data_IF_717249247276
#
_entry.id   IF_717249247276
#
_cell.length_a   1.000
_cell.length_b   1.000
_cell.length_c   1.000
_cell.angle_alpha   90.00
_cell.angle_beta   90.00
_cell.angle_gamma   90.00
#
_symmetry.space_group_name_H-M   'P 1'
#
loop_
_entity.id
_entity.type
_entity.pdbx_description
1 polymer ?
#
# COMPACT_ATOMS: atom_id res chain seq x y z
N UNK A 1 -18.77 -3.88 -39.03
CA UNK A 1 -19.34 -4.83 -37.59
C UNK A 1 -18.27 -4.12 -36.39
N UNK A 2 -18.78 -3.02 -35.48
CA UNK A 2 -17.76 -3.11 -34.60
C UNK A 2 -17.89 -4.14 -33.31
N UNK A 3 -16.98 -5.12 -33.68
CA UNK A 3 -16.93 -6.16 -32.77
C UNK A 3 -16.22 -5.28 -31.18
N UNK A 4 -17.71 -5.73 -30.78
CA UNK A 4 -17.46 -4.96 -29.30
C UNK A 4 -16.46 -5.77 -28.56
N UNK A 5 -14.87 -5.46 -27.97
CA UNK A 5 -14.07 -5.39 -27.17
C UNK A 5 -14.90 -6.14 -26.33
N UNK A 6 -14.37 -7.05 -25.87
CA UNK A 6 -14.58 -8.54 -25.01
C UNK A 6 -13.32 -8.31 -24.00
N UNK A 7 -12.97 -7.30 -23.19
CA UNK A 7 -12.13 -7.16 -22.16
C UNK A 7 -12.56 -8.14 -21.45
N UNK A 8 -11.38 -9.04 -20.67
CA UNK A 8 -11.69 -9.56 -19.54
C UNK A 8 -11.51 -9.13 -18.59
N UNK A 9 -11.91 -9.28 -17.15
CA UNK A 9 -11.65 -8.70 -16.10
C UNK A 9 -10.39 -8.23 -15.64
N UNK A 10 -9.33 -9.14 -15.89
CA UNK A 10 -8.29 -8.83 -15.78
C UNK A 10 -7.63 -7.26 -16.64
N UNK A 11 -7.92 -7.68 -17.52
CA UNK A 11 -7.77 -6.44 -18.41
C UNK A 11 -8.30 -5.30 -18.20
N UNK A 12 -9.89 -5.04 -17.72
CA UNK A 12 -10.41 -3.77 -17.11
C UNK A 12 -9.84 -3.50 -15.95
N UNK A 13 -9.32 -4.28 -14.68
CA UNK A 13 -8.76 -4.21 -13.78
C UNK A 13 -7.39 -3.23 -13.92
N UNK A 14 -6.63 -3.98 -14.78
CA UNK A 14 -5.26 -3.54 -15.25
C UNK A 14 -5.40 -1.76 -15.77
N UNK A 15 -6.28 -1.53 -16.64
CA UNK A 15 -6.74 -0.20 -17.29
C UNK A 15 -7.30 0.52 -16.02
N UNK A 16 -8.18 0.06 -15.41
CA UNK A 16 -8.30 1.04 -13.95
C UNK A 16 -7.66 1.19 -13.50
N UNK A 17 -6.52 0.10 -12.94
CA UNK A 17 -5.05 0.53 -12.44
C UNK A 17 -4.35 1.86 -12.99
N UNK A 18 -4.18 1.55 -13.72
CA UNK A 18 -3.20 2.54 -15.33
C UNK A 18 -3.56 3.99 -15.02
N UNK A 19 -5.39 3.94 -15.11
CA UNK A 19 -5.63 5.14 -15.43
C UNK A 19 -5.64 5.62 -13.99
N UNK A 20 -5.43 5.26 -12.80
CA UNK A 20 -5.39 6.01 -11.21
C UNK A 20 -4.13 6.51 -11.10
N UNK A 21 -2.75 6.11 -12.11
CA UNK A 21 -1.59 6.65 -11.93
C UNK A 21 -1.51 8.26 -12.25
N UNK A 22 -0.55 8.87 -11.76
CA UNK A 22 -0.31 10.03 -11.83
C UNK A 22 1.09 9.91 -11.99
N UNK A 23 1.78 9.87 -13.23
CA UNK A 23 3.08 9.34 -13.74
C UNK A 23 4.16 10.33 -13.01
N UNK A 24 3.96 11.84 -12.92
CA UNK A 24 4.69 12.82 -12.77
C UNK A 24 4.88 12.62 -11.28
N UNK A 25 4.15 12.16 -10.42
CA UNK A 25 4.60 11.82 -9.10
C UNK A 25 4.53 10.61 -8.40
N UNK A 26 4.36 9.40 -9.11
CA UNK A 26 4.18 8.16 -8.67
C UNK A 26 5.52 7.29 -9.23
N UNK A 27 5.73 6.53 -7.98
CA UNK A 27 7.23 5.87 -7.65
C UNK A 27 8.11 6.32 -7.38
N UNK A 28 8.24 7.67 -7.36
CA UNK A 28 9.30 8.67 -6.75
C UNK A 28 9.66 8.81 -5.58
N UNK A 29 8.89 7.76 -4.27
CA UNK A 29 9.33 7.68 -2.98
C UNK A 29 9.55 5.98 -2.94
N UNK A 30 10.61 6.10 -1.56
CA UNK A 30 10.54 4.60 -1.13
C UNK A 30 9.11 3.83 -0.46
N UNK A 31 8.84 4.62 0.21
CA UNK A 31 7.42 4.52 1.14
C UNK A 31 6.84 3.98 0.15
N UNK A 32 5.94 4.65 -0.90
CA UNK A 32 5.96 4.58 -2.26
C UNK A 32 5.84 2.87 -3.13
N UNK A 33 7.16 3.10 -3.12
CA UNK A 33 7.56 1.81 -4.11
C UNK A 33 7.26 0.36 -2.79
N UNK A 34 7.84 0.67 -1.62
CA UNK A 34 7.21 -0.28 -0.91
C UNK A 34 5.92 -0.93 -1.01
N UNK A 35 5.22 0.30 -0.81
CA UNK A 35 3.57 -0.05 -1.02
C UNK A 35 3.41 -0.81 -2.25
N UNK A 36 3.65 -0.12 -3.59
CA UNK A 36 3.74 -0.63 -4.81
C UNK A 36 4.16 -2.27 -4.74
N UNK A 37 5.12 -2.55 -3.85
CA UNK A 37 5.42 -4.15 -4.07
C UNK A 37 4.63 -4.87 -3.32
N UNK A 38 3.92 -4.07 -2.15
CA UNK A 38 3.12 -4.61 -1.48
C UNK A 38 1.62 -4.90 -1.43
N UNK A 39 0.74 -4.49 -2.86
CA UNK A 39 -0.15 -3.93 -3.07
C UNK A 39 -0.79 -4.65 -4.46
N UNK A 40 0.39 -4.67 -5.57
CA UNK A 40 0.12 -5.35 -7.24
C UNK A 40 0.44 -6.54 -7.06
N UNK A 41 0.13 -7.28 -8.40
CA UNK A 41 0.71 -8.73 -8.55
C UNK A 41 2.20 -8.54 -9.79
N UNK A 42 3.04 -9.66 -9.91
CA UNK A 42 3.43 -9.52 -10.87
C UNK A 42 3.18 -9.01 -12.71
N UNK A 43 2.03 -9.36 -12.90
CA UNK A 43 1.49 -9.18 -14.34
C UNK A 43 1.48 -7.58 -14.01
N UNK A 44 1.00 -6.76 -13.32
CA UNK A 44 0.51 -5.57 -12.68
C UNK A 44 1.73 -4.69 -12.61
N UNK A 45 2.62 -5.52 -12.57
CA UNK A 45 3.79 -4.70 -12.44
C UNK A 45 4.39 -4.26 -13.13
N UNK A 46 4.48 -5.36 -14.04
CA UNK A 46 5.34 -5.01 -15.63
C UNK A 46 4.89 -3.84 -16.38
N UNK A 47 3.22 -3.78 -16.34
CA UNK A 47 1.90 -3.17 -16.95
C UNK A 47 2.52 -1.35 -16.83
N UNK A 48 2.22 -1.38 -15.34
CA UNK A 48 2.77 -0.35 -14.61
C UNK A 48 4.35 0.12 -15.03
N UNK A 49 5.21 -0.47 -14.77
CA UNK A 49 6.79 0.02 -15.18
C UNK A 49 6.98 0.22 -17.13
N UNK A 50 6.25 -0.64 -17.54
CA UNK A 50 6.08 0.14 -19.59
C UNK A 50 4.86 0.97 -19.88
N UNK A 51 4.28 0.95 -18.67
CA UNK A 51 3.31 2.55 -19.22
C UNK A 51 4.45 3.59 -19.02
N UNK A 52 4.87 3.50 -17.44
CA UNK A 52 5.38 4.58 -16.95
C UNK A 52 6.92 4.89 -17.82
N UNK A 53 7.66 3.99 -18.62
CA UNK A 53 8.59 3.97 -19.46
C UNK A 53 8.41 4.52 -20.73
N UNK A 54 7.09 4.32 -21.24
CA UNK A 54 6.85 4.29 -22.50
C UNK A 54 6.35 5.99 -22.66
N UNK A 55 5.55 6.53 -21.40
CA UNK A 55 5.13 8.13 -21.11
C UNK A 55 6.65 9.04 -21.20
N UNK A 56 8.08 8.37 -20.82
CA UNK A 56 9.01 8.87 -20.66
C UNK A 56 9.55 9.25 -18.76
N UNK A 57 8.76 8.24 -17.80
CA UNK A 57 9.17 8.10 -16.41
C UNK A 57 9.58 7.16 -16.18
N UNK A 58 10.48 6.42 -17.05
CA UNK A 58 11.35 4.94 -16.51
C UNK A 58 11.99 5.21 -15.15
N UNK A 59 11.25 3.87 -14.27
CA UNK A 59 11.18 4.26 -13.07
C UNK A 59 11.88 2.54 -12.16
N UNK A 60 12.18 1.19 -13.27
CA UNK A 60 12.48 0.46 -13.79
C UNK A 60 13.63 0.03 -11.88
N UNK A 61 14.88 0.87 -12.62
CA UNK A 61 16.22 0.65 -11.71
C UNK A 61 15.93 1.11 -10.49
N UNK A 62 15.06 2.02 -9.90
CA UNK A 62 14.68 2.53 -8.91
C UNK A 62 13.87 1.93 -8.12
N UNK A 63 13.05 1.16 -8.51
CA UNK A 63 11.78 -0.26 -8.16
C UNK A 63 12.43 -1.10 -7.66
N UNK A 64 13.39 -1.99 -8.63
CA UNK A 64 14.00 -2.85 -8.48
C UNK A 64 15.29 -2.70 -7.09
N UNK A 65 15.71 -1.46 -7.15
CA UNK A 65 16.54 -1.48 -6.23
C UNK A 65 16.02 -0.98 -4.38
N UNK A 66 14.14 -0.84 -4.56
CA UNK A 66 14.13 -0.61 -3.38
C UNK A 66 13.57 -2.15 -2.84
N UNK A 67 14.21 -2.72 -1.53
CA UNK A 67 13.80 -3.79 -0.71
C UNK A 67 12.26 -3.84 -0.59
N UNK A 68 11.98 -5.57 -0.71
CA UNK A 68 10.70 -5.59 -0.94
C UNK A 68 10.26 -5.83 0.79
N UNK A 69 8.77 -5.54 1.08
CA UNK A 69 8.61 -5.43 2.50
C UNK A 69 8.60 -6.95 2.99
N UNK A 70 9.54 -6.97 4.29
CA UNK A 70 9.28 -8.00 5.15
C UNK A 70 8.14 -9.17 4.85
N UNK A 71 8.01 -10.21 5.72
CA UNK A 71 7.00 -10.99 5.30
C UNK A 71 5.78 -10.56 4.91
N UNK A 72 6.64 -10.95 2.96
CA UNK A 72 5.62 -10.42 2.23
C UNK A 72 4.65 -9.68 2.44
N UNK A 73 4.92 -8.16 3.31
CA UNK A 73 4.13 -7.35 4.00
C UNK A 73 2.84 -7.99 4.40
N UNK A 74 3.14 -8.86 5.03
CA UNK A 74 1.61 -9.16 6.08
C UNK A 74 1.83 -8.58 7.43
N UNK A 75 0.98 -8.27 7.82
CA UNK A 75 0.33 -7.54 8.99
C UNK A 75 1.25 -8.04 10.37
N UNK A 76 2.46 -7.47 10.79
CA UNK A 76 3.17 -7.91 12.05
C UNK A 76 1.91 -7.85 13.25
N UNK A 77 1.15 -7.11 13.18
CA UNK A 77 0.18 -7.09 15.04
C UNK A 77 -1.32 -7.10 14.65
N UNK A 78 -1.80 -8.01 14.93
CA UNK A 78 -2.89 -8.27 14.92
C UNK A 78 -4.18 -7.58 15.76
N UNK A 79 -5.10 -7.41 15.39
CA UNK A 79 -6.55 -6.17 16.47
C UNK A 79 -6.25 -7.17 17.97
N UNK A 80 -5.91 -8.52 18.56
CA UNK A 80 -6.33 -8.35 19.97
C UNK A 80 -5.05 -8.07 20.59
N UNK A 81 -3.76 -7.47 20.18
CA UNK A 81 -2.26 -7.36 20.38
C UNK A 81 -2.77 -6.06 20.44
N UNK A 82 -3.01 -5.35 19.68
CA UNK A 82 -3.79 -4.11 19.13
C UNK A 82 -4.38 -3.49 20.36
N UNK A 83 -5.51 -4.01 20.65
CA UNK A 83 -6.67 -3.59 21.14
C UNK A 83 -6.31 -3.83 22.92
N UNK A 84 -5.11 -4.77 23.20
CA UNK A 84 -4.54 -4.59 24.49
C UNK A 84 -4.00 -3.51 24.44
N UNK A 85 -2.84 -2.96 23.75
CA UNK A 85 -1.69 -2.00 24.11
C UNK A 85 -3.19 -0.74 23.78
N UNK A 86 -3.76 -0.28 23.60
CA UNK A 86 -4.40 0.74 23.31
C UNK A 86 -5.84 0.74 24.30
N UNK A 87 -6.23 -0.25 24.84
CA UNK A 87 -7.50 -0.48 25.49
C UNK A 87 -8.90 0.00 24.33
N UNK A 88 -9.01 -0.29 22.93
CA UNK A 88 -9.63 -0.06 22.35
C UNK A 88 -10.54 -1.29 22.43
N UNK A 89 -12.01 -1.03 22.12
CA UNK A 89 -12.80 -2.34 22.29
C UNK A 89 -12.54 -2.61 20.36
N UNK A 90 -12.83 -4.23 20.11
CA UNK A 90 -13.15 -4.36 18.75
C UNK A 90 -14.60 -3.43 17.88
N UNK A 91 -13.96 -2.78 16.93
CA UNK A 91 -15.00 -1.83 16.40
C UNK A 91 -13.87 -1.00 14.94
N UNK A 92 -14.92 -0.03 14.35
CA UNK A 92 -14.22 0.87 13.33
C UNK A 92 -12.72 1.37 13.37
N UNK A 93 -12.52 1.93 14.99
CA UNK A 93 -11.14 2.58 15.12
C UNK A 93 -10.10 1.87 15.12
N UNK A 94 -10.01 0.81 16.17
CA UNK A 94 -9.46 -0.16 16.11
C UNK A 94 -9.28 -1.03 14.88
N UNK A 95 -9.60 -1.29 13.94
CA UNK A 95 -9.67 -1.46 12.70
C UNK A 95 -8.82 -0.77 11.73
N UNK A 96 -9.11 0.54 12.18
CA UNK A 96 -8.66 1.78 11.19
C UNK A 96 -7.44 1.80 11.77
N UNK A 97 -7.24 1.74 12.92
CA UNK A 97 -5.98 2.20 13.37
C UNK A 97 -4.80 0.93 12.89
N UNK A 98 -5.30 -0.34 13.32
CA UNK A 98 -4.55 -1.68 12.46
C UNK A 98 -3.99 -1.54 10.85
N UNK A 99 -5.18 -0.96 10.20
CA UNK A 99 -4.97 -0.77 8.65
C UNK A 99 -3.34 0.30 8.84
N UNK A 100 -3.79 1.35 9.45
CA UNK A 100 -2.80 2.50 9.53
C UNK A 100 -1.51 2.18 9.72
N UNK A 101 -1.12 1.36 11.31
CA UNK A 101 -0.03 0.76 11.26
C UNK A 101 0.29 0.09 10.23
N UNK A 102 -0.02 -1.15 9.66
CA UNK A 102 0.27 -1.82 8.45
C UNK A 102 0.87 -0.88 7.60
N UNK A 103 0.23 -0.35 7.24
CA UNK A 103 1.11 1.21 6.38
C UNK A 103 2.27 1.77 6.37
N UNK A 104 1.92 1.98 7.58
CA UNK A 104 3.34 2.72 8.17
C UNK A 104 4.70 1.21 8.40
N UNK A 105 4.18 0.23 8.75
CA UNK A 105 4.78 -0.67 8.85
C UNK A 105 5.76 -1.49 7.33
N UNK A 106 5.03 -1.25 6.08
CA UNK A 106 5.41 -1.53 4.85
C UNK A 106 6.27 -0.37 4.40
N UNK A 107 6.09 1.22 4.65
CA UNK A 107 6.36 2.30 3.97
C UNK A 107 7.70 2.48 5.08
N UNK A 108 7.90 1.99 6.30
CA UNK A 108 9.21 2.51 7.08
C UNK A 108 10.10 0.93 6.57
N UNK A 109 9.57 0.12 6.29
CA UNK A 109 10.46 -1.69 6.11
C UNK A 109 10.74 -1.97 7.54
N UNK A 110 9.53 -1.79 8.26
CA UNK A 110 9.78 -2.53 9.61
C UNK A 110 9.08 -4.37 9.82
N UNK A 111 10.07 -4.73 10.46
CA UNK A 111 10.27 -6.52 10.49
C UNK A 111 9.97 -6.73 11.59
N UNK A 112 10.01 -5.92 12.53
CA UNK A 112 9.61 -5.96 14.24
C UNK A 112 8.69 -5.72 14.85
N UNK A 113 7.48 -6.53 15.43
CA UNK A 113 6.02 -6.28 16.04
C UNK A 113 6.21 -4.97 17.27
N UNK A 114 7.11 -5.15 17.87
CA UNK A 114 7.56 -3.58 18.45
C UNK A 114 8.10 -2.62 18.52
N UNK A 115 8.85 -2.86 17.34
CA UNK A 115 8.69 -1.32 16.50
C UNK A 115 7.46 -0.42 15.40
N UNK A 116 6.24 -1.69 15.59
CA UNK A 116 5.23 -1.31 15.01
C UNK A 116 4.37 -0.57 15.71
N UNK A 117 4.55 -1.59 17.17
CA UNK A 117 3.94 -0.67 18.39
C UNK A 117 4.19 0.48 18.92
N UNK A 118 5.36 0.75 18.98
CA UNK A 118 6.14 1.81 18.94
C UNK A 118 5.48 3.30 17.92
N UNK A 119 4.95 3.07 16.80
CA UNK A 119 4.40 4.21 15.94
C UNK A 119 3.03 4.52 16.68
N UNK A 120 2.25 3.46 17.32
CA UNK A 120 1.13 4.03 18.05
C UNK A 120 1.43 5.72 18.56
N UNK A 121 2.06 5.98 19.54
CA UNK A 121 2.69 6.83 19.81
C UNK A 121 3.19 7.99 18.98
N UNK A 122 3.27 8.19 17.68
CA UNK A 122 3.02 9.01 16.53
C UNK A 122 1.46 9.36 15.69
N UNK A 123 0.61 8.76 16.47
CA UNK A 123 -0.95 8.61 15.77
C UNK A 123 -1.38 9.32 17.08
N UNK A 124 -2.29 10.64 16.91
CA UNK A 124 -3.39 10.63 17.63
C UNK A 124 -4.26 10.30 17.59
N UNK A 125 -4.31 8.83 17.92
CA UNK A 125 -5.42 7.79 17.58
C UNK A 125 -6.77 7.90 18.74
N UNK A 126 -6.83 8.68 19.65
CA UNK A 126 -7.55 8.86 20.30
C UNK A 126 -8.50 10.29 20.03
N UNK A 127 -8.31 10.69 19.33
CA UNK A 127 -8.78 12.57 19.10
C UNK A 127 -8.50 12.41 17.56
N UNK A 128 -8.25 11.96 16.57
CA UNK A 128 -8.85 11.96 15.38
C UNK A 128 -9.30 11.09 14.95
N UNK A 129 -10.27 11.37 13.46
CA UNK A 129 -11.19 10.65 13.09
C UNK A 129 -10.82 9.30 12.27
N UNK A 130 -10.91 8.26 12.32
CA UNK A 130 -10.54 6.89 11.80
C UNK A 130 -10.68 6.81 10.40
N UNK A 131 -11.88 7.91 9.91
CA UNK A 131 -11.36 8.00 8.32
C UNK A 131 -10.86 8.59 7.67
N UNK A 132 -9.62 9.55 8.32
CA UNK A 132 -8.13 10.62 7.86
C UNK A 132 -6.99 9.74 8.00
N UNK A 133 -7.50 8.64 8.58
CA UNK A 133 -5.74 7.86 8.20
C UNK A 133 -6.04 7.20 6.87
N UNK A 134 -4.75 7.56 5.98
CA UNK A 134 -4.07 6.37 5.59
C UNK A 134 -4.26 4.93 5.15
N UNK A 135 -5.18 4.37 3.97
CA UNK A 135 -5.54 3.07 3.63
C UNK A 135 -4.40 2.49 3.21
N UNK A 136 -4.18 1.16 3.73
CA UNK A 136 -3.20 0.34 2.95
C UNK A 136 -3.34 0.07 1.69
N UNK A 137 -3.41 0.63 0.22
CA UNK A 137 -3.31 0.94 -1.02
C UNK A 137 -2.20 1.58 -1.76
N UNK A 138 -2.31 1.12 -3.01
CA UNK A 138 -1.59 1.59 -3.85
C UNK A 138 -2.44 1.75 -5.17
N UNK A 139 -2.37 2.64 -6.17
CA UNK A 139 -1.99 3.86 -6.25
C UNK A 139 -1.92 4.82 -4.94
#
# INVERSE_FOLDING_TARGET
AREGLKATNAEVQSLELLMDIEPETSLISIEEVRRFHAAINPSQKEDVLDYLEVIGHDRREYVDAVERPANEGRALIDGRVLGEETRLEPGVRLGRLKDFLHRMQIERGLSNSSEVLGLISEIDWENEDPSSWPKMTWP
#
